data_IF_086489289925
#
_entry.id   IF_086489289925
#
_cell.length_a   1.000
_cell.length_b   1.000
_cell.length_c   1.000
_cell.angle_alpha   90.00
_cell.angle_beta   90.00
_cell.angle_gamma   90.00
#
_symmetry.space_group_name_H-M   'P 1'
#
loop_
_entity.id
_entity.type
_entity.pdbx_description
1 polymer ?
#
# COMPACT_ATOMS: atom_id res chain seq x y z
N UNK A 1 43.89 21.35 34.26
CA UNK A 1 43.25 20.78 33.59
C UNK A 1 42.21 21.06 32.39
N UNK A 2 42.71 22.46 32.30
CA UNK A 2 41.48 23.03 31.43
C UNK A 2 41.78 23.28 29.56
N UNK A 3 43.08 22.45 29.41
CA UNK A 3 43.87 23.15 28.49
C UNK A 3 44.39 22.09 27.54
N UNK A 4 43.60 20.83 27.65
CA UNK A 4 43.98 19.65 27.08
C UNK A 4 42.75 19.23 25.80
N UNK A 5 41.29 19.81 26.53
CA UNK A 5 40.14 19.64 25.39
C UNK A 5 40.00 20.43 24.26
N UNK A 6 41.21 21.72 23.74
CA UNK A 6 40.85 22.40 23.05
C UNK A 6 41.44 22.14 21.92
N UNK A 7 42.35 20.82 21.85
CA UNK A 7 43.18 20.62 20.70
C UNK A 7 42.22 19.37 19.82
N UNK A 8 41.27 19.03 20.22
CA UNK A 8 40.68 18.28 19.39
C UNK A 8 39.65 18.10 18.53
N UNK A 9 38.91 19.62 18.09
CA UNK A 9 37.98 19.94 17.17
C UNK A 9 36.62 18.98 17.36
N UNK A 10 36.17 18.96 18.52
CA UNK A 10 34.85 18.51 19.40
C UNK A 10 33.79 19.34 19.64
N UNK A 11 33.54 20.43 19.05
CA UNK A 11 32.46 20.93 19.88
C UNK A 11 31.99 22.05 19.19
N UNK A 12 31.48 21.86 18.43
CA UNK A 12 30.53 22.45 17.11
C UNK A 12 29.46 22.06 16.07
N UNK A 13 28.65 20.93 17.20
CA UNK A 13 27.48 20.62 16.69
C UNK A 13 26.56 20.11 17.25
N UNK A 14 26.13 20.72 18.81
CA UNK A 14 24.97 20.40 19.72
C UNK A 14 23.78 21.53 19.60
N UNK A 15 24.08 22.28 18.85
CA UNK A 15 23.39 23.75 18.07
C UNK A 15 22.29 24.13 17.41
N UNK A 16 21.83 23.19 15.97
CA UNK A 16 21.45 23.41 14.97
C UNK A 16 21.11 21.87 14.35
N UNK A 17 19.84 21.26 15.49
CA UNK A 17 18.92 20.06 15.15
C UNK A 17 17.69 20.75 15.87
N UNK A 18 17.01 21.75 15.45
CA UNK A 18 15.71 22.20 15.96
C UNK A 18 15.02 22.95 14.81
N UNK A 19 14.74 22.39 13.81
CA UNK A 19 13.71 23.24 13.21
C UNK A 19 13.82 22.31 11.57
N UNK A 20 11.86 21.84 11.53
CA UNK A 20 11.57 21.19 10.14
C UNK A 20 11.37 19.99 10.48
N UNK A 21 10.04 19.13 11.27
CA UNK A 21 9.21 18.40 11.17
C UNK A 21 8.16 19.42 11.28
N UNK A 22 7.59 19.96 9.68
CA UNK A 22 6.24 20.48 9.64
C UNK A 22 5.46 19.03 9.39
N UNK A 23 4.34 19.16 10.60
CA UNK A 23 3.01 18.39 10.10
C UNK A 23 2.31 18.72 8.84
N UNK A 24 2.25 17.56 8.02
CA UNK A 24 1.19 17.64 6.69
C UNK A 24 -0.08 17.70 7.83
N UNK A 25 -0.83 18.91 8.35
CA UNK A 25 -1.92 19.48 8.48
C UNK A 25 -2.58 20.48 7.89
N UNK A 26 -3.17 20.21 6.83
CA UNK A 26 -4.31 21.21 6.34
C UNK A 26 -4.90 21.15 5.45
N UNK A 27 -5.93 19.91 4.96
CA UNK A 27 -6.78 19.56 4.30
C UNK A 27 -8.21 19.02 4.72
N UNK A 28 -8.87 19.35 6.18
CA UNK A 28 -9.88 18.78 6.45
C UNK A 28 -10.58 20.26 7.36
N UNK A 29 -10.81 21.04 6.83
CA UNK A 29 -11.38 22.05 7.28
C UNK A 29 -12.13 23.76 6.16
N UNK A 30 -12.79 23.32 5.55
CA UNK A 30 -13.11 24.38 5.06
C UNK A 30 -14.80 23.30 4.70
N UNK A 31 -15.95 24.29 4.97
CA UNK A 31 -17.51 23.43 5.03
C UNK A 31 -17.86 22.98 3.41
N UNK A 32 -18.36 21.80 3.33
CA UNK A 32 -19.64 21.67 2.36
C UNK A 32 -20.16 21.53 2.79
N UNK A 33 -21.56 22.42 3.52
CA UNK A 33 -22.85 22.05 3.56
C UNK A 33 -23.41 21.31 2.04
N UNK A 34 -23.38 20.88 1.65
CA UNK A 34 -24.50 20.07 0.39
C UNK A 34 -24.51 18.75 0.69
N UNK A 35 -25.71 18.17 1.07
CA UNK A 35 -26.59 16.60 0.79
C UNK A 35 -26.52 16.33 -0.45
N UNK A 36 -25.58 15.49 -0.83
CA UNK A 36 -26.43 14.26 -2.00
C UNK A 36 -25.05 13.25 -1.79
N UNK A 37 -25.51 12.38 -1.67
CA UNK A 37 -25.31 10.87 -1.31
C UNK A 37 -24.05 10.65 -2.20
N UNK A 38 -22.68 10.43 -0.97
CA UNK A 38 -21.81 10.39 -1.78
C UNK A 38 -21.65 8.18 -1.43
N UNK A 39 -21.68 7.53 -2.33
CA UNK A 39 -21.74 6.10 -2.17
C UNK A 39 -20.30 5.37 -1.53
N UNK A 40 -20.24 5.60 -0.59
CA UNK A 40 -19.17 4.91 0.14
C UNK A 40 -18.92 3.88 -0.26
N UNK A 41 -17.20 3.41 -0.29
CA UNK A 41 -16.85 2.52 -0.85
C UNK A 41 -16.87 1.70 -0.37
N UNK A 42 -16.96 0.17 -0.71
CA UNK A 42 -17.70 -0.84 -0.26
C UNK A 42 -16.46 -1.84 0.35
N UNK A 43 -15.68 -1.28 1.56
CA UNK A 43 -15.21 -2.06 2.74
C UNK A 43 -16.11 -3.23 3.37
N UNK A 44 -16.45 -3.93 2.32
CA UNK A 44 -17.50 -5.12 2.95
C UNK A 44 -16.57 -6.00 3.44
N UNK A 45 -15.10 -6.27 3.55
CA UNK A 45 -14.25 -7.27 4.02
C UNK A 45 -13.93 -7.29 5.43
N UNK A 46 -13.90 -5.73 5.91
CA UNK A 46 -13.07 -5.65 7.20
C UNK A 46 -14.01 -5.41 8.28
N UNK A 47 -15.48 -4.65 8.26
CA UNK A 47 -16.12 -4.68 9.26
C UNK A 47 -17.09 -5.49 9.79
N UNK A 48 -16.14 -5.46 11.32
CA UNK A 48 -17.77 -6.35 12.14
C UNK A 48 -18.95 -7.05 11.74
N UNK A 49 -19.72 -7.39 11.23
CA UNK A 49 -20.98 -7.54 11.01
C UNK A 49 -21.56 -7.56 12.35
N UNK A 50 -21.06 -8.31 13.02
CA UNK A 50 -21.66 -8.92 14.53
C UNK A 50 -21.25 -7.76 15.83
N UNK A 51 -22.46 -7.65 16.49
CA UNK A 51 -21.84 -6.75 17.75
C UNK A 51 -21.93 -8.03 19.14
N UNK A 52 -19.70 -7.91 18.88
CA UNK A 52 -19.75 -8.64 20.59
C UNK A 52 -20.11 -8.06 21.57
N UNK A 53 -20.37 -8.87 22.27
CA UNK A 53 -20.83 -8.22 24.20
C UNK A 53 -19.24 -7.76 24.61
N UNK A 54 -19.13 -6.98 25.54
CA UNK A 54 -17.99 -6.11 26.03
C UNK A 54 -17.28 -7.83 27.05
N UNK A 55 -16.04 -7.94 26.90
CA UNK A 55 -15.26 -9.19 27.71
C UNK A 55 -14.95 -8.27 28.92
N UNK A 56 -14.64 -9.22 29.98
CA UNK A 56 -14.66 -8.84 30.90
C UNK A 56 -13.57 -7.68 31.79
N UNK A 57 -12.85 -7.89 30.58
CA UNK A 57 -11.34 -6.62 31.24
C UNK A 57 -11.85 -5.63 31.00
N UNK A 58 -12.74 -5.53 29.92
CA UNK A 58 -13.68 -4.15 28.82
C UNK A 58 -14.14 -3.55 29.55
N UNK A 59 -15.17 -4.94 30.70
CA UNK A 59 -16.35 -4.15 31.51
C UNK A 59 -15.74 -3.69 32.61
N UNK A 60 -14.65 -4.86 32.91
CA UNK A 60 -13.90 -3.98 34.23
C UNK A 60 -13.31 -2.49 34.13
N UNK A 61 -12.95 -2.22 32.80
CA UNK A 61 -12.41 -0.70 32.78
C UNK A 61 -13.48 0.15 32.77
N UNK A 62 -14.37 -0.37 32.17
CA UNK A 62 -15.97 1.02 31.60
C UNK A 62 -16.04 0.86 33.77
N UNK A 63 -16.50 0.08 33.85
CA UNK A 63 -16.82 -0.06 35.89
C UNK A 63 -15.92 1.08 35.93
N UNK A 64 -14.60 1.06 36.37
CA UNK A 64 -13.53 1.77 36.79
C UNK A 64 -13.64 3.05 36.16
N UNK A 65 -13.66 3.58 35.32
CA UNK A 65 -13.96 4.76 34.57
C UNK A 65 -15.21 5.72 35.00
N UNK A 66 -16.23 4.76 34.96
CA UNK A 66 -17.39 4.91 35.34
C UNK A 66 -17.38 5.48 37.56
N UNK A 67 -16.75 4.91 37.91
CA UNK A 67 -16.30 4.81 39.56
C UNK A 67 -14.98 6.17 39.54
N UNK A 68 -14.44 6.36 38.56
CA UNK A 68 -13.70 7.95 38.72
C UNK A 68 -14.33 8.96 38.09
N UNK A 69 -15.84 8.50 37.58
CA UNK A 69 -16.61 9.65 37.20
C UNK A 69 -16.87 10.19 35.67
N UNK A 70 -15.77 9.18 35.33
CA UNK A 70 -15.63 9.60 33.39
C UNK A 70 -16.64 9.79 32.92
N UNK A 71 -17.58 10.98 32.90
CA UNK A 71 -18.95 11.23 31.92
C UNK A 71 -18.55 11.41 30.86
N UNK A 72 -17.63 11.35 30.12
CA UNK A 72 -17.37 12.25 28.89
C UNK A 72 -17.45 10.40 27.55
N UNK A 73 -16.56 9.87 28.58
CA UNK A 73 -16.37 8.24 27.85
C UNK A 73 -17.81 7.49 27.76
N UNK A 74 -18.76 7.76 29.22
CA UNK A 74 -19.68 6.66 28.68
C UNK A 74 -20.41 7.26 28.13
N UNK A 75 -20.74 8.89 27.78
CA UNK A 75 -21.40 9.30 26.82
C UNK A 75 -21.36 9.29 25.44
N UNK A 76 -20.34 9.14 24.96
CA UNK A 76 -19.87 8.51 24.04
C UNK A 76 -19.54 7.53 23.33
N UNK A 77 -19.67 6.26 24.32
CA UNK A 77 -19.56 4.82 24.56
C UNK A 77 -21.26 4.44 24.36
N UNK A 78 -21.98 5.25 24.65
CA UNK A 78 -23.63 4.99 24.61
C UNK A 78 -23.95 4.43 25.87
N UNK A 79 -23.10 4.53 27.21
CA UNK A 79 -23.42 3.41 27.97
C UNK A 79 -23.85 4.17 29.03
N UNK A 80 -24.98 3.68 30.30
CA UNK A 80 -25.63 4.55 31.40
C UNK A 80 -25.48 3.38 32.20
N UNK A 81 -24.88 4.22 34.10
CA UNK A 81 -24.00 3.43 34.64
C UNK A 81 -25.52 2.11 35.07
N UNK A 82 -26.45 2.34 34.74
CA UNK A 82 -27.32 1.36 35.26
C UNK A 82 -27.62 -0.04 34.19
N UNK A 83 -26.75 0.28 32.98
CA UNK A 83 -26.59 -1.48 32.31
C UNK A 83 -25.65 -2.33 32.84
N UNK A 84 -25.10 -1.83 33.62
CA UNK A 84 -23.80 -2.67 33.66
C UNK A 84 -24.04 -4.49 34.54
N UNK A 85 -25.14 -4.56 34.05
CA UNK A 85 -25.33 -5.83 34.94
C UNK A 85 -25.65 -6.66 33.48
N UNK A 86 -26.21 -6.31 32.37
CA UNK A 86 -26.53 -6.79 31.21
C UNK A 86 -25.13 -6.86 30.39
N UNK A 87 -25.13 -7.98 29.21
CA UNK A 87 -24.60 -8.36 28.23
C UNK A 87 -24.34 -6.29 27.64
N UNK A 88 -23.79 -6.06 27.55
CA UNK A 88 -23.70 -4.59 26.90
C UNK A 88 -22.74 -4.71 25.57
N UNK A 89 -23.79 -4.33 24.55
CA UNK A 89 -23.21 -4.67 23.27
C UNK A 89 -22.62 -3.29 22.34
N UNK A 90 -21.78 -3.04 22.00
CA UNK A 90 -21.21 -1.60 21.58
C UNK A 90 -20.79 -1.50 20.30
N UNK A 91 -20.96 -0.89 19.51
CA UNK A 91 -20.15 -0.22 18.28
C UNK A 91 -19.44 1.08 18.25
N UNK A 92 -17.86 1.07 18.03
CA UNK A 92 -17.86 2.64 17.52
C UNK A 92 -17.26 3.10 16.81
N UNK A 93 -17.81 4.09 16.14
CA UNK A 93 -17.65 4.70 14.94
C UNK A 93 -16.56 5.10 15.00
N UNK A 94 -15.73 5.57 13.64
CA UNK A 94 -14.70 6.15 13.09
C UNK A 94 -14.69 7.67 13.95
N UNK A 95 -15.67 8.52 13.65
CA UNK A 95 -15.78 9.71 14.90
C UNK A 95 -16.13 9.60 16.40
N UNK A 96 -16.58 8.53 16.78
CA UNK A 96 -16.95 8.16 18.28
C UNK A 96 -15.21 7.67 18.70
N UNK A 97 -14.33 6.93 17.69
CA UNK A 97 -13.24 6.26 18.23
C UNK A 97 -12.60 7.93 18.47
N UNK A 98 -12.07 8.58 17.32
CA UNK A 98 -11.60 10.10 17.47
C UNK A 98 -11.98 10.61 18.46
N UNK A 99 -13.30 10.87 18.70
CA UNK A 99 -13.52 11.73 20.27
C UNK A 99 -13.10 10.79 20.98
N UNK A 100 -13.42 9.80 21.51
CA UNK A 100 -12.66 9.18 22.65
C UNK A 100 -11.17 9.27 22.60
N UNK A 101 -10.17 9.15 21.89
CA UNK A 101 -8.89 8.81 21.96
C UNK A 101 -8.53 10.50 22.31
N UNK A 102 -9.36 11.98 21.50
CA UNK A 102 -9.06 13.29 21.86
C UNK A 102 -9.49 13.58 23.21
N UNK A 103 -10.74 13.19 23.71
CA UNK A 103 -11.21 13.87 24.91
C UNK A 103 -10.97 13.04 25.94
N UNK A 104 -10.72 11.50 25.99
CA UNK A 104 -10.17 10.73 27.21
C UNK A 104 -9.04 9.96 27.30
N UNK A 105 -8.16 10.17 26.42
CA UNK A 105 -7.21 9.40 26.29
C UNK A 105 -6.15 10.10 27.52
N UNK A 106 -6.23 11.28 28.03
CA UNK A 106 -5.59 11.71 28.92
C UNK A 106 -5.30 11.09 30.02
N UNK A 107 -7.13 11.17 30.36
CA UNK A 107 -7.46 10.53 31.81
C UNK A 107 -7.81 9.23 32.10
N UNK A 108 -7.38 8.17 31.38
CA UNK A 108 -7.70 6.90 31.17
C UNK A 108 -6.43 6.57 30.65
N UNK A 109 -6.50 4.79 31.04
CA UNK A 109 -5.61 3.70 30.66
C UNK A 109 -5.64 4.04 29.13
N UNK A 110 -4.93 4.37 28.03
CA UNK A 110 -4.67 4.59 26.82
C UNK A 110 -4.63 3.70 25.95
N UNK A 111 -3.94 2.23 26.59
CA UNK A 111 -3.68 0.73 26.39
C UNK A 111 -5.32 0.21 26.30
N UNK A 112 -6.22 0.03 27.28
CA UNK A 112 -7.16 -0.17 27.63
C UNK A 112 -8.47 0.59 26.85
N UNK A 113 -8.49 1.79 26.49
CA UNK A 113 -9.35 2.59 25.79
C UNK A 113 -9.29 2.00 24.81
N UNK A 114 -8.08 2.14 23.92
CA UNK A 114 -7.68 1.72 22.26
C UNK A 114 -8.23 0.49 22.05
N UNK A 115 -7.51 -0.33 23.17
CA UNK A 115 -8.19 -1.90 22.81
C UNK A 115 -9.72 -2.23 23.04
N UNK A 116 -10.07 -1.41 23.43
CA UNK A 116 -11.88 -1.04 23.04
C UNK A 116 -12.44 -0.69 21.83
N UNK A 117 -11.91 0.13 21.50
CA UNK A 117 -12.07 1.18 19.98
C UNK A 117 -11.85 -0.28 19.29
N UNK A 118 -10.95 -1.09 19.20
CA UNK A 118 -10.34 -1.20 18.14
C UNK A 118 -11.06 -2.94 18.09
N UNK A 119 -11.50 -3.98 19.48
CA UNK A 119 -12.50 -4.61 19.60
C UNK A 119 -13.89 -4.81 18.93
N UNK A 120 -14.43 -3.18 18.97
CA UNK A 120 -15.80 -3.07 18.60
C UNK A 120 -15.79 -1.73 17.81
N UNK A 121 -14.84 -1.78 16.90
CA UNK A 121 -15.02 -1.08 15.62
C UNK A 121 -15.63 -1.09 14.55
N UNK A 122 -16.77 -0.42 13.92
CA UNK A 122 -17.26 -0.76 12.86
C UNK A 122 -17.01 -0.03 11.77
N UNK A 123 -15.79 -0.02 11.81
CA UNK A 123 -14.88 0.92 10.40
C UNK A 123 -13.26 -0.06 10.80
N UNK A 124 -12.74 0.09 9.32
CA UNK A 124 -11.50 -0.31 9.22
C UNK A 124 -10.36 0.15 10.03
N UNK A 125 -10.37 -0.70 11.34
CA UNK A 125 -9.24 -0.06 11.92
C UNK A 125 -7.75 0.20 11.75
N UNK A 126 -6.99 0.05 10.06
CA UNK A 126 -6.30 0.55 9.61
C UNK A 126 -6.62 2.14 9.68
N UNK A 127 -7.74 2.61 8.74
CA UNK A 127 -7.88 3.95 8.78
C UNK A 127 -7.25 5.12 9.96
N UNK A 128 -8.12 4.53 11.09
CA UNK A 128 -7.56 4.98 12.75
C UNK A 128 -6.63 4.62 13.09
N UNK A 129 -5.52 3.89 13.03
CA UNK A 129 -4.18 3.55 13.37
C UNK A 129 -3.39 4.60 13.22
N UNK A 130 -3.46 4.49 11.23
CA UNK A 130 -2.67 5.22 10.80
C UNK A 130 -2.59 6.63 10.92
N UNK A 131 -3.83 7.24 11.52
CA UNK A 131 -4.23 8.69 11.64
C UNK A 131 -3.93 9.01 13.03
N UNK A 132 -4.02 8.08 13.92
CA UNK A 132 -4.43 8.47 15.22
C UNK A 132 -2.43 8.48 15.97
N UNK A 133 -2.11 9.64 16.89
CA UNK A 133 -0.75 10.71 17.06
C UNK A 133 -0.78 10.08 18.44
N UNK A 134 -0.78 8.71 19.31
CA UNK A 134 0.20 7.99 20.08
C UNK A 134 1.25 7.54 20.19
N UNK A 135 1.79 7.47 21.17
CA UNK A 135 3.51 7.76 21.27
C UNK A 135 3.27 5.81 20.86
N UNK A 136 4.59 5.59 20.24
CA UNK A 136 5.26 4.35 19.24
C UNK A 136 5.02 3.60 20.30
N UNK A 137 5.54 3.06 21.73
CA UNK A 137 5.10 2.43 22.67
C UNK A 137 3.89 2.21 22.85
N UNK A 138 3.38 2.57 22.89
CA UNK A 138 1.48 2.62 23.02
C UNK A 138 1.06 1.50 21.53
N UNK A 139 1.13 1.91 20.55
CA UNK A 139 0.87 0.85 19.26
C UNK A 139 1.67 -0.33 18.96
N UNK A 140 3.39 -0.32 19.45
CA UNK A 140 3.92 -1.68 20.29
C UNK A 140 3.10 -2.56 21.25
N UNK A 141 2.96 -1.58 22.02
CA UNK A 141 2.34 -2.87 22.90
C UNK A 141 0.84 -3.28 22.76
N UNK A 142 -0.25 -2.37 21.77
CA UNK A 142 -0.83 -3.16 21.79
C UNK A 142 -0.78 -4.11 20.19
N UNK A 143 -0.23 -3.92 19.66
CA UNK A 143 0.55 -5.17 18.19
C UNK A 143 0.72 -6.04 19.06
N UNK A 144 1.58 -6.01 20.52
CA UNK A 144 1.56 -7.42 20.97
C UNK A 144 0.66 -8.00 21.26
N UNK A 145 -0.43 -7.27 22.14
CA UNK A 145 -1.97 -7.46 22.64
C UNK A 145 -2.70 -8.29 21.68
N UNK A 146 -2.78 -7.61 20.22
CA UNK A 146 -3.48 -7.57 18.98
C UNK A 146 -2.75 -9.32 18.23
N UNK A 147 -1.61 -9.82 18.58
CA UNK A 147 -0.79 -10.53 17.41
C UNK A 147 -1.68 -11.80 17.47
N UNK A 148 -2.24 -12.17 18.77
CA UNK A 148 -2.80 -13.37 18.90
C UNK A 148 -4.11 -13.51 18.66
N UNK A 149 -4.73 -12.98 18.58
CA UNK A 149 -6.12 -12.11 18.19
C UNK A 149 -6.30 -11.58 17.04
N UNK A 150 -5.65 -10.87 15.95
CA UNK A 150 -5.98 -10.60 14.59
C UNK A 150 -4.60 -9.88 14.27
N UNK A 151 -3.82 -10.77 13.41
CA UNK A 151 -2.83 -10.34 12.49
C UNK A 151 -2.62 -9.51 11.71
N UNK A 152 -3.91 -8.95 11.19
CA UNK A 152 -3.92 -7.70 10.23
C UNK A 152 -4.31 -6.91 11.46
N UNK A 153 -4.49 -6.55 12.84
CA UNK A 153 -4.47 -5.93 13.41
C UNK A 153 -3.70 -5.36 13.96
N UNK A 154 -2.78 -6.46 14.88
CA UNK A 154 -1.07 -6.43 15.42
C UNK A 154 0.05 -6.02 13.64
N UNK A 155 -0.54 -6.34 12.93
CA UNK A 155 0.11 -5.63 11.61
C UNK A 155 0.27 -4.19 11.76
N UNK A 156 -0.87 -3.42 11.47
CA UNK A 156 -1.27 -2.07 11.33
C UNK A 156 -0.51 -1.22 12.57
N UNK A 157 -0.82 -2.10 13.88
CA UNK A 157 -0.58 -1.30 15.01
C UNK A 157 1.06 -1.10 15.22
N UNK A 158 2.00 -2.32 14.42
CA UNK A 158 3.35 -2.49 14.37
C UNK A 158 4.09 -1.64 13.93
N UNK A 159 3.58 -1.51 12.23
CA UNK A 159 3.86 -1.13 11.45
C UNK A 159 3.65 0.88 11.52
N UNK A 160 2.80 1.46 12.44
CA UNK A 160 2.33 2.31 12.81
C UNK A 160 3.74 3.07 13.71
N UNK A 161 3.68 2.11 14.36
CA UNK A 161 4.93 2.53 15.89
C UNK A 161 6.65 2.37 15.00
N UNK A 162 6.81 1.40 13.57
CA UNK A 162 7.88 1.66 12.72
C UNK A 162 7.82 2.85 12.41
N UNK A 163 7.01 3.58 11.77
CA UNK A 163 6.77 4.75 10.85
C UNK A 163 7.08 6.08 11.90
N UNK A 164 6.25 5.83 12.98
CA UNK A 164 7.19 6.65 14.29
C UNK A 164 8.13 6.98 14.71
N UNK A 165 8.81 5.71 14.45
CA UNK A 165 10.09 5.05 15.03
C UNK A 165 10.77 4.34 14.40
N UNK A 166 11.75 4.51 13.24
CA UNK A 166 12.17 4.12 12.20
C UNK A 166 13.53 3.39 12.63
N UNK A 167 14.35 3.93 14.17
CA UNK A 167 15.23 3.08 14.46
C UNK A 167 15.48 2.68 15.81
N UNK A 168 13.90 2.33 16.17
CA UNK A 168 13.80 1.20 17.31
C UNK A 168 13.85 0.03 16.92
N UNK A 169 15.08 -0.47 17.93
CA UNK A 169 15.56 -2.02 17.55
C UNK A 169 14.58 -2.95 18.38
N UNK A 170 13.62 -2.43 19.51
CA UNK A 170 12.63 -3.16 20.04
C UNK A 170 11.77 -3.26 18.70
N UNK A 171 11.14 -2.25 18.62
CA UNK A 171 10.30 -1.97 17.23
C UNK A 171 10.28 -2.69 16.07
N UNK A 172 11.51 -2.39 15.23
CA UNK A 172 12.14 -3.06 14.73
C UNK A 172 12.04 -4.81 14.25
N UNK A 173 12.51 -5.13 15.21
CA UNK A 173 12.49 -6.31 15.38
C UNK A 173 10.99 -6.95 15.36
N UNK A 174 10.38 -6.24 16.16
CA UNK A 174 8.76 -6.96 16.14
C UNK A 174 8.16 -6.78 15.14
N UNK A 175 8.33 -5.43 14.53
CA UNK A 175 7.93 -5.43 13.17
C UNK A 175 8.34 -6.52 11.90
N UNK A 176 9.61 -6.93 11.90
CA UNK A 176 10.13 -8.01 11.29
C UNK A 176 9.34 -9.11 11.55
N UNK A 177 9.11 -9.71 12.44
CA UNK A 177 8.36 -11.02 13.22
C UNK A 177 7.02 -11.05 12.73
N UNK A 178 6.56 -9.75 13.32
CA UNK A 178 4.61 -9.81 13.02
C UNK A 178 4.38 -9.15 11.44
N UNK A 179 5.07 -8.84 10.84
CA UNK A 179 5.05 -8.62 9.32
C UNK A 179 4.71 -10.04 8.99
N UNK A 180 5.64 -10.88 8.96
CA UNK A 180 5.97 -12.28 8.33
C UNK A 180 4.84 -12.76 8.58
N UNK A 181 4.20 -12.72 10.12
CA UNK A 181 3.03 -13.69 10.38
C UNK A 181 2.07 -13.29 9.74
N UNK A 182 1.75 -11.90 9.42
CA UNK A 182 0.65 -11.63 7.96
C UNK A 182 0.70 -11.68 6.60
N UNK A 183 2.03 -11.75 6.41
CA UNK A 183 2.29 -11.71 5.11
C UNK A 183 1.51 -13.23 4.95
N UNK A 184 2.44 -13.94 5.64
CA UNK A 184 2.04 -15.55 5.35
C UNK A 184 0.52 -16.06 5.45
N UNK A 185 -0.72 -14.58 5.60
CA UNK A 185 -1.71 -14.92 5.08
C UNK A 185 -2.11 -14.17 4.33
N UNK A 186 -1.21 -13.84 3.24
CA UNK A 186 -1.87 -13.20 2.19
C UNK A 186 -1.71 -13.58 0.94
N UNK A 187 -2.10 -13.51 0.05
CA UNK A 187 -2.10 -14.43 -1.23
C UNK A 187 -1.26 -13.22 -2.61
N UNK A 188 -0.01 -13.46 -2.32
CA UNK A 188 0.63 -12.13 -3.10
C UNK A 188 0.53 -12.82 -4.95
N UNK A 189 0.04 -11.34 -5.85
CA UNK A 189 0.44 -11.92 -7.16
C UNK A 189 1.55 -11.15 -7.72
N UNK A 190 2.26 -11.97 -8.79
CA UNK A 190 3.41 -11.14 -9.29
C UNK A 190 3.11 -11.56 -10.89
N UNK A 191 3.10 -10.62 -11.43
CA UNK A 191 2.68 -10.22 -13.05
C UNK A 191 4.18 -10.07 -13.67
N UNK A 192 4.45 -10.72 -14.45
CA UNK A 192 5.39 -10.59 -15.47
C UNK A 192 5.57 -9.58 -17.04
N UNK A 193 5.85 -8.70 -17.49
CA UNK A 193 5.39 -7.80 -18.69
C UNK A 193 6.54 -7.93 -19.87
N UNK A 194 5.95 -8.66 -20.80
CA UNK A 194 7.20 -9.26 -22.09
C UNK A 194 6.52 -8.96 -23.41
N UNK A 195 7.52 -8.52 -24.01
CA UNK A 195 7.35 -8.95 -25.33
C UNK A 195 9.07 -8.72 -26.24
N UNK A 196 8.98 -10.27 -26.87
CA UNK A 196 10.22 -10.21 -28.05
C UNK A 196 11.38 -10.06 -27.09
N UNK A 197 11.89 -10.89 -25.83
CA UNK A 197 12.84 -10.57 -24.53
C UNK A 197 12.81 -12.18 -24.05
N UNK A 198 12.64 -13.04 -24.69
CA UNK A 198 12.99 -14.05 -23.98
C UNK A 198 14.35 -14.62 -23.13
N UNK A 199 15.28 -13.78 -22.99
CA UNK A 199 16.48 -14.02 -22.14
C UNK A 199 16.36 -12.86 -21.12
N UNK A 200 15.66 -11.80 -21.12
CA UNK A 200 15.67 -11.12 -20.12
C UNK A 200 14.42 -11.64 -19.00
N UNK A 201 13.36 -12.20 -19.81
CA UNK A 201 12.04 -12.74 -19.31
C UNK A 201 12.61 -14.40 -18.80
N UNK A 202 13.43 -15.19 -19.04
CA UNK A 202 13.74 -15.91 -18.42
C UNK A 202 14.56 -15.66 -17.08
N UNK A 203 15.59 -15.00 -17.08
CA UNK A 203 16.08 -14.35 -16.34
C UNK A 203 15.21 -13.87 -15.05
N UNK A 204 14.80 -13.22 -15.47
CA UNK A 204 13.62 -12.18 -14.47
C UNK A 204 12.55 -13.52 -13.55
N UNK A 205 12.25 -14.69 -14.57
CA UNK A 205 10.70 -15.53 -13.83
C UNK A 205 11.92 -16.93 -13.10
N UNK A 206 13.47 -17.18 -13.65
CA UNK A 206 14.21 -17.89 -12.61
C UNK A 206 14.26 -16.92 -11.54
N UNK A 207 14.89 -15.24 -11.48
CA UNK A 207 14.78 -14.89 -10.11
C UNK A 207 13.62 -14.82 -9.23
N UNK A 208 12.71 -14.47 -9.52
CA UNK A 208 11.30 -15.08 -8.98
C UNK A 208 11.46 -15.99 -8.50
N UNK A 209 11.34 -17.38 -9.20
CA UNK A 209 11.78 -18.63 -8.37
C UNK A 209 12.31 -19.14 -7.46
N UNK A 210 13.84 -18.32 -7.92
CA UNK A 210 14.86 -18.59 -6.84
C UNK A 210 14.79 -17.26 -5.49
N UNK A 211 14.24 -16.05 -5.75
CA UNK A 211 14.29 -15.44 -4.54
C UNK A 211 13.03 -15.08 -3.89
N UNK A 212 11.61 -15.70 -3.97
CA UNK A 212 10.12 -15.63 -3.70
C UNK A 212 10.17 -16.54 -2.64
N UNK A 213 10.04 -16.15 -1.28
CA UNK A 213 9.32 -17.07 -0.43
C UNK A 213 7.55 -17.33 0.16
N UNK A 214 7.48 -18.17 0.59
CA UNK A 214 6.05 -18.22 0.80
C UNK A 214 5.25 -18.67 -0.28
N UNK A 215 3.69 -18.93 -0.37
CA UNK A 215 3.13 -19.13 -1.49
C UNK A 215 2.81 -17.45 -1.87
N UNK A 216 3.00 -17.86 -3.93
CA UNK A 216 2.55 -16.80 -4.47
C UNK A 216 2.01 -17.43 -5.60
N UNK A 217 1.31 -16.61 -6.56
CA UNK A 217 1.00 -16.75 -8.24
C UNK A 217 1.82 -15.64 -8.96
N UNK A 218 1.95 -16.61 -9.94
CA UNK A 218 2.80 -16.09 -10.99
C UNK A 218 2.49 -16.34 -12.26
N UNK A 219 1.96 -15.23 -13.43
CA UNK A 219 1.77 -14.99 -14.54
C UNK A 219 2.83 -14.09 -15.04
N UNK A 220 2.92 -14.61 -16.54
CA UNK A 220 3.35 -14.08 -17.44
C UNK A 220 2.53 -13.42 -18.48
N UNK A 221 2.45 -12.23 -18.53
CA UNK A 221 1.75 -11.45 -19.46
C UNK A 221 2.87 -11.16 -21.11
N UNK A 222 2.57 -11.73 -22.18
CA UNK A 222 3.13 -11.69 -23.44
C UNK A 222 2.55 -11.33 -24.40
N UNK A 223 2.84 -9.86 -25.16
CA UNK A 223 2.28 -9.28 -25.98
C UNK A 223 2.75 -9.43 -27.74
N UNK A 224 2.44 -10.76 -27.62
CA UNK A 224 2.18 -11.19 -29.21
C UNK A 224 4.26 -11.68 -29.60
N UNK A 225 4.83 -12.35 -28.52
CA UNK A 225 6.40 -12.89 -28.51
C UNK A 225 6.21 -13.44 -30.08
N UNK A 226 7.23 -13.25 -30.84
CA UNK A 226 8.12 -13.90 -32.23
C UNK A 226 8.93 -14.26 -32.12
N UNK A 227 9.35 -14.41 -30.87
CA UNK A 227 11.00 -15.41 -30.14
C UNK A 227 10.36 -16.56 -29.58
N UNK A 228 11.08 -17.25 -29.18
CA UNK A 228 10.88 -18.64 -28.71
C UNK A 228 10.24 -18.08 -27.03
N UNK A 229 9.69 -16.64 -26.70
CA UNK A 229 9.19 -16.58 -25.38
C UNK A 229 8.28 -17.61 -24.98
N UNK A 230 7.11 -17.60 -25.99
CA UNK A 230 5.55 -18.57 -25.69
C UNK A 230 6.65 -20.44 -25.21
N UNK A 231 7.44 -20.93 -25.97
CA UNK A 231 7.76 -21.93 -26.24
C UNK A 231 8.73 -22.06 -24.48
N UNK A 232 9.41 -21.17 -24.32
CA UNK A 232 10.21 -21.23 -23.31
C UNK A 232 9.32 -21.14 -21.60
N UNK A 233 8.03 -20.35 -22.10
CA UNK A 233 7.41 -20.55 -20.70
C UNK A 233 6.31 -21.80 -20.41
N UNK A 234 5.96 -23.10 -21.91
CA UNK A 234 5.54 -23.79 -21.76
C UNK A 234 6.17 -24.73 -21.21
N UNK A 235 7.62 -24.76 -21.45
CA UNK A 235 8.96 -25.81 -21.17
C UNK A 235 9.16 -25.82 -19.54
N UNK A 236 8.70 -24.38 -19.18
CA UNK A 236 8.93 -24.15 -17.73
C UNK A 236 8.34 -24.13 -17.08
N UNK A 237 6.83 -24.46 -17.18
CA UNK A 237 5.21 -24.85 -16.50
C UNK A 237 5.11 -23.48 -16.26
N UNK A 238 5.50 -22.57 -17.15
CA UNK A 238 5.03 -20.97 -16.77
C UNK A 238 3.72 -20.07 -17.40
N UNK A 239 2.74 -20.09 -16.05
CA UNK A 239 1.43 -19.21 -16.46
C UNK A 239 2.07 -18.53 -17.20
N UNK A 240 1.16 -18.15 -18.75
CA UNK A 240 1.16 -17.15 -19.16
C UNK A 240 -0.04 -17.25 -19.91
N UNK A 241 -0.03 -15.73 -20.58
CA UNK A 241 -1.09 -15.32 -21.87
C UNK A 241 -0.47 -15.33 -23.38
N UNK A 242 -0.45 -15.56 -24.67
CA UNK A 242 0.05 -15.25 -25.52
C UNK A 242 -1.26 -14.87 -26.69
N UNK A 243 -1.22 -13.45 -26.53
CA UNK A 243 -2.10 -13.03 -27.43
C UNK A 243 -1.24 -11.61 -28.59
N UNK A 244 -2.21 -11.43 -29.66
CA UNK A 244 -1.76 -10.28 -30.25
C UNK A 244 -1.45 -8.72 -29.89
N UNK A 245 0.14 -8.52 -30.11
CA UNK A 245 0.91 -6.66 -29.47
C UNK A 245 -0.40 -6.40 -29.75
N UNK A 246 -1.14 -5.97 -28.16
CA UNK A 246 -1.71 -4.56 -28.19
C UNK A 246 -1.38 -3.25 -27.61
N UNK A 247 0.05 -3.46 -27.22
CA UNK A 247 0.86 -2.62 -26.41
C UNK A 247 0.86 -2.74 -25.02
N UNK A 248 2.15 -2.48 -24.11
CA UNK A 248 2.22 -2.61 -22.59
C UNK A 248 1.18 -2.37 -21.63
N UNK A 249 0.40 -1.11 -22.04
CA UNK A 249 -1.02 -1.17 -21.39
C UNK A 249 -2.01 -2.25 -21.06
N UNK A 250 -2.40 -2.31 -22.20
CA UNK A 250 -3.46 -3.69 -22.56
C UNK A 250 -2.48 -5.08 -21.89
N UNK A 251 -1.33 -5.21 -22.07
CA UNK A 251 -0.33 -6.61 -21.31
C UNK A 251 -0.48 -6.14 -19.99
N UNK A 252 -0.43 -5.32 -19.10
CA UNK A 252 -0.04 -4.60 -18.05
C UNK A 252 -1.54 -5.47 -17.60
N UNK A 253 -2.49 -4.74 -18.17
CA UNK A 253 -3.56 -5.23 -17.53
C UNK A 253 -4.08 -6.81 -18.27
N UNK A 254 -3.43 -7.47 -18.23
CA UNK A 254 -3.72 -8.86 -18.61
C UNK A 254 -3.38 -8.98 -17.44
N UNK A 255 -2.52 -8.97 -16.93
CA UNK A 255 -1.53 -9.86 -15.35
C UNK A 255 -2.40 -8.95 -14.03
N UNK A 256 -2.85 -7.98 -14.69
CA UNK A 256 -3.77 -7.27 -13.40
C UNK A 256 -5.03 -7.79 -13.30
N UNK A 257 -5.65 -8.28 -14.30
CA UNK A 257 -6.78 -8.49 -14.27
C UNK A 257 -7.00 -9.96 -14.13
N UNK A 258 -5.87 -11.12 -14.37
CA UNK A 258 -5.90 -12.54 -13.73
C UNK A 258 -5.69 -12.17 -12.68
N UNK A 259 -4.57 -11.88 -11.60
CA UNK A 259 -3.98 -11.59 -10.25
C UNK A 259 -5.54 -11.13 -9.63
N UNK A 260 -6.25 -10.17 -10.12
CA UNK A 260 -7.11 -9.68 -8.95
C UNK A 260 -8.28 -10.06 -9.12
N UNK A 261 -8.86 -10.43 -10.36
CA UNK A 261 -10.34 -11.04 -10.49
C UNK A 261 -10.37 -12.90 -10.71
N UNK A 262 -9.14 -13.08 -11.08
CA UNK A 262 -9.24 -14.53 -11.59
C UNK A 262 -8.45 -15.31 -10.06
N UNK A 263 -7.24 -14.90 -9.46
CA UNK A 263 -7.03 -15.26 -8.35
C UNK A 263 -6.96 -14.77 -7.26
N UNK A 264 -7.50 -13.47 -7.24
CA UNK A 264 -8.06 -13.18 -6.20
C UNK A 264 -6.94 -12.88 -4.93
N UNK A 265 -6.10 -12.07 -5.69
CA UNK A 265 -4.85 -11.85 -4.40
C UNK A 265 -5.26 -10.74 -4.00
N UNK A 266 -4.48 -10.60 -2.35
CA UNK A 266 -4.83 -9.47 -1.40
C UNK A 266 -3.72 -8.46 -1.84
N UNK A 267 -2.54 -8.80 -2.85
CA UNK A 267 -1.56 -8.10 -3.38
C UNK A 267 -0.75 -8.44 -4.72
N UNK A 268 -0.71 -7.18 -5.83
CA UNK A 268 -0.43 -7.39 -7.17
C UNK A 268 1.14 -6.69 -6.87
N UNK A 269 1.64 -7.56 -7.81
CA UNK A 269 3.07 -6.94 -8.16
C UNK A 269 3.39 -7.26 -9.02
N UNK A 270 3.79 -6.14 -9.91
CA UNK A 270 4.00 -6.28 -11.55
C UNK A 270 5.45 -6.13 -12.01
N UNK A 271 6.12 -6.75 -12.57
CA UNK A 271 7.42 -6.68 -12.71
C UNK A 271 7.58 -6.08 -14.71
N UNK A 272 8.74 -5.46 -15.27
CA UNK A 272 8.97 -5.85 -16.76
C UNK A 272 9.79 -6.80 -16.31
N UNK A 273 10.28 -7.37 -17.93
CA UNK A 273 11.31 -8.31 -18.07
C UNK A 273 12.41 -8.39 -17.59
N UNK A 274 13.05 -6.90 -17.21
CA UNK A 274 14.52 -6.20 -17.65
C UNK A 274 14.54 -5.78 -15.78
N UNK A 275 13.74 -5.89 -15.16
CA UNK A 275 13.76 -5.56 -13.26
C UNK A 275 13.41 -7.04 -12.59
N UNK A 276 14.46 -7.75 -11.79
CA UNK A 276 14.22 -8.90 -11.28
C UNK A 276 14.41 -8.80 -9.63
N UNK A 277 14.45 -9.91 -9.06
CA UNK A 277 14.37 -10.17 -7.66
C UNK A 277 16.06 -10.07 -7.85
N UNK A 278 16.65 -9.73 -6.21
CA UNK A 278 18.42 -10.01 -6.27
C UNK A 278 18.87 -10.53 -4.84
N UNK A 279 17.39 -10.70 -4.27
CA UNK A 279 17.58 -10.87 -2.94
C UNK A 279 16.44 -12.01 -2.26
N UNK A 280 16.77 -12.86 -1.20
CA UNK A 280 15.74 -13.76 -1.32
C UNK A 280 14.54 -12.68 -0.29
N UNK A 281 13.24 -13.11 -0.23
CA UNK A 281 12.20 -12.63 0.52
C UNK A 281 12.22 -11.16 0.11
N UNK A 282 12.59 -11.01 -1.32
CA UNK A 282 12.74 -9.38 -1.82
C UNK A 282 11.09 -8.88 -1.79
N UNK A 283 9.84 -9.75 -2.05
CA UNK A 283 8.53 -9.22 -2.16
C UNK A 283 8.39 -8.62 -0.84
N UNK A 284 8.14 -9.07 0.53
CA UNK A 284 8.18 -8.53 1.90
C UNK A 284 7.95 -7.22 1.66
N UNK A 285 9.34 -6.44 1.53
CA UNK A 285 9.21 -4.95 1.29
C UNK A 285 7.94 -4.15 0.64
N UNK A 286 7.86 -4.68 -0.94
CA UNK A 286 6.76 -4.67 -1.68
C UNK A 286 5.38 -4.87 -1.02
N UNK A 287 5.09 -6.12 -0.64
CA UNK A 287 3.68 -6.13 0.02
C UNK A 287 3.40 -5.37 1.31
N UNK A 288 4.49 -5.02 1.58
CA UNK A 288 4.05 -4.04 2.81
C UNK A 288 4.14 -2.58 2.61
N UNK A 289 4.83 -2.31 1.11
CA UNK A 289 4.47 -1.01 0.35
C UNK A 289 3.46 -0.66 0.23
N UNK A 290 2.73 -1.84 -0.59
CA UNK A 290 1.56 -1.78 -1.16
C UNK A 290 0.14 -1.60 -0.01
N UNK A 291 0.55 -2.42 1.29
CA UNK A 291 -0.43 -2.10 2.26
C UNK A 291 -0.58 -0.69 2.43
N UNK A 292 0.66 -0.06 2.84
CA UNK A 292 0.61 1.00 4.07
C UNK A 292 -0.06 2.17 2.63
N UNK A 293 0.24 2.32 1.81
CA UNK A 293 0.49 3.35 0.39
C UNK A 293 -0.45 3.19 -0.47
N UNK A 294 -0.96 1.93 -0.77
CA UNK A 294 -2.21 1.69 -1.74
C UNK A 294 -1.47 1.32 -3.17
N UNK A 295 -0.55 2.14 -3.38
CA UNK A 295 0.23 1.64 -4.48
C UNK A 295 1.93 2.27 -4.47
N UNK A 296 2.73 1.75 -4.90
CA UNK A 296 4.15 1.88 -4.97
C UNK A 296 5.02 2.27 -6.09
N UNK A 297 5.70 2.20 -6.77
CA UNK A 297 6.59 2.04 -7.83
C UNK A 297 8.34 1.82 -7.41
N UNK A 298 8.87 1.40 -8.41
CA UNK A 298 10.54 1.23 -8.32
C UNK A 298 11.36 2.66 -8.71
N UNK A 299 11.74 2.95 -7.68
CA UNK A 299 12.84 3.90 -7.20
C UNK A 299 14.04 3.43 -8.21
N UNK A 300 14.26 3.16 -9.56
CA UNK A 300 15.18 3.09 -10.24
C UNK A 300 16.70 3.92 -10.03
N UNK A 301 17.92 3.40 -9.51
CA UNK A 301 19.08 3.85 -9.51
C UNK A 301 19.36 4.68 -9.85
N UNK A 302 19.25 5.41 -11.19
CA UNK A 302 19.55 6.54 -12.28
C UNK A 302 18.46 7.07 -11.93
N UNK A 303 17.21 7.44 -11.10
CA UNK A 303 16.34 9.02 -10.72
C UNK A 303 16.97 8.85 -9.49
N UNK A 304 16.92 8.18 -8.44
CA UNK A 304 17.59 8.36 -6.97
C UNK A 304 18.83 9.13 -6.98
N UNK A 305 19.68 8.90 -7.67
CA UNK A 305 21.21 9.39 -8.24
C UNK A 305 21.16 10.99 -8.84
N UNK A 306 19.81 11.87 -9.16
CA UNK A 306 19.55 12.40 -10.07
C UNK A 306 19.59 13.68 -8.99
N UNK A 307 20.07 14.87 -8.57
CA UNK A 307 20.19 16.31 -7.80
C UNK A 307 18.85 16.73 -7.86
N UNK A 308 17.82 16.57 -7.17
CA UNK A 308 16.86 17.45 -6.53
C UNK A 308 16.08 16.25 -7.13
N UNK A 309 16.05 15.16 -7.30
CA UNK A 309 14.85 13.97 -7.86
C UNK A 309 13.87 13.37 -6.58
N UNK A 310 14.90 13.27 -5.77
CA UNK A 310 14.21 12.68 -4.47
C UNK A 310 13.86 14.02 -3.06
N UNK A 311 12.57 14.07 -2.80
CA UNK A 311 12.15 15.26 -1.81
C UNK A 311 12.49 14.70 -0.52
N UNK A 312 12.52 13.41 -0.40
CA UNK A 312 12.33 12.89 1.13
C UNK A 312 12.00 11.54 1.11
N UNK A 313 12.31 10.85 2.40
CA UNK A 313 12.01 9.25 2.39
C UNK A 313 13.72 8.82 2.31
N UNK A 314 13.18 7.08 2.52
CA UNK A 314 14.60 6.56 2.45
C UNK A 314 14.31 4.98 1.70
N UNK A 315 13.39 4.98 1.26
CA UNK A 315 13.29 4.00 0.13
C UNK A 315 13.01 2.98 0.79
N UNK A 316 12.73 2.88 2.05
CA UNK A 316 12.03 1.21 2.73
C UNK A 316 10.58 1.35 2.61
N UNK A 317 9.66 0.32 2.56
CA UNK A 317 8.70 0.32 2.89
C UNK A 317 7.27 0.80 3.70
N UNK A 318 8.61 1.41 4.90
CA UNK A 318 7.61 2.07 5.66
C UNK A 318 7.87 3.39 5.85
N UNK A 319 8.79 4.08 4.84
CA UNK A 319 9.17 5.40 4.57
C UNK A 319 9.79 4.89 3.19
N UNK A 320 8.72 5.31 2.50
CA UNK A 320 9.37 5.35 0.51
C UNK A 320 9.86 6.41 -0.05
N UNK A 321 10.59 6.44 -0.89
CA UNK A 321 11.10 7.62 -1.71
C UNK A 321 9.51 9.00 -1.92
N UNK A 322 9.72 10.12 -1.99
CA UNK A 322 8.65 10.87 -2.91
C UNK A 322 9.40 11.16 -3.53
N UNK A 323 9.78 10.91 -4.89
CA UNK A 323 10.38 11.42 -5.99
C UNK A 323 9.73 12.17 -7.20
N UNK A 324 10.38 13.05 -7.66
CA UNK A 324 9.72 13.68 -8.82
C UNK A 324 9.42 12.81 -9.67
N UNK A 325 10.30 11.72 -10.40
CA UNK A 325 10.28 11.12 -11.57
C UNK A 325 9.99 9.79 -11.32
N UNK A 326 8.87 9.21 -11.93
CA UNK A 326 8.56 7.68 -11.64
C UNK A 326 9.31 6.82 -12.68
N UNK A 327 9.29 5.73 -12.78
CA UNK A 327 9.23 4.68 -13.19
C UNK A 327 8.39 3.51 -13.47
N UNK A 328 8.03 2.72 -14.40
CA UNK A 328 7.23 1.59 -14.65
C UNK A 328 7.42 0.08 -14.47
N UNK A 329 8.80 0.16 -14.31
CA UNK A 329 9.99 -1.43 -14.30
C UNK A 329 9.09 -2.38 -12.94
N UNK A 330 8.82 -1.67 -11.91
CA UNK A 330 8.26 -2.75 -11.07
C UNK A 330 6.91 -1.57 -9.96
N UNK A 331 6.14 -2.07 -10.21
CA UNK A 331 4.70 -1.06 -9.51
C UNK A 331 4.35 -2.40 -8.53
N UNK A 332 3.73 -2.17 -7.42
CA UNK A 332 2.55 -3.01 -6.50
C UNK A 332 1.30 -1.93 -5.90
N UNK A 333 0.45 -2.86 -5.90
CA UNK A 333 -0.81 -2.26 -5.41
C UNK A 333 -1.87 -3.13 -4.30
N UNK A 334 -2.37 -2.64 -3.31
CA UNK A 334 -3.29 -3.62 -2.64
C UNK A 334 -4.58 -3.54 -3.53
N UNK A 335 -5.08 -4.86 -3.05
CA UNK A 335 -6.48 -5.00 -3.33
C UNK A 335 -7.26 -3.92 -3.30
N UNK A 336 -7.30 -3.62 -1.98
CA UNK A 336 -8.38 -2.22 -1.65
C UNK A 336 -8.24 -1.56 -2.93
N UNK A 337 -6.62 -0.90 -2.61
CA UNK A 337 -6.27 0.62 -3.77
C UNK A 337 -6.60 0.50 -4.99
N UNK A 338 -6.74 -1.08 -5.48
CA UNK A 338 -6.75 -1.80 -6.84
C UNK A 338 -8.28 -1.69 -6.83
N UNK A 339 -9.27 -2.12 -6.15
CA UNK A 339 -10.53 -1.88 -6.42
C UNK A 339 -11.17 -0.28 -6.51
N UNK A 340 -11.06 0.21 -5.90
CA UNK A 340 -10.60 1.95 -6.26
C UNK A 340 -10.51 2.41 -7.39
N UNK A 341 -9.03 2.30 -8.04
CA UNK A 341 -8.64 3.00 -8.75
C UNK A 341 -8.93 2.44 -10.24
N UNK A 342 -9.19 0.71 -9.50
CA UNK A 342 -8.87 0.03 -11.46
C UNK A 342 -7.80 -0.15 -11.82
N UNK A 343 -7.57 -0.30 -13.44
CA UNK A 343 -6.33 -0.80 -14.36
C UNK A 343 -5.84 0.48 -15.17
N UNK A 344 -5.13 0.13 -16.37
CA UNK A 344 -4.57 0.71 -16.33
C UNK A 344 -5.55 1.40 -17.96
N UNK A 345 -5.15 2.79 -18.08
CA UNK A 345 -6.33 3.07 -19.18
C UNK A 345 -6.27 2.67 -20.48
N UNK A 346 -7.34 2.11 -21.36
CA UNK A 346 -7.09 1.06 -22.54
C UNK A 346 -6.76 1.92 -23.89
N UNK A 347 -7.31 3.42 -23.66
CA UNK A 347 -7.21 4.69 -24.35
C UNK A 347 -5.73 4.43 -24.78
N UNK A 348 -4.31 4.31 -23.89
CA UNK A 348 -3.42 5.05 -24.09
C UNK A 348 -2.61 2.83 -24.82
N UNK A 349 -1.92 2.88 -26.53
CA UNK A 349 -1.58 2.40 -27.04
C UNK A 349 0.18 2.66 -26.71
N UNK A 350 0.96 0.99 -27.25
CA UNK A 350 2.27 1.35 -27.46
C UNK A 350 3.16 2.25 -26.13
N UNK A 351 3.77 2.09 -26.31
CA UNK A 351 5.29 3.21 -25.37
C UNK A 351 4.54 4.34 -24.14
N UNK A 352 4.58 4.51 -23.33
CA UNK A 352 4.71 5.45 -22.65
C UNK A 352 3.55 6.30 -21.61
N UNK A 353 3.82 7.02 -20.81
CA UNK A 353 2.57 7.40 -20.17
C UNK A 353 1.92 6.98 -19.48
N UNK A 354 0.93 5.39 -20.00
CA UNK A 354 0.32 5.26 -19.46
C UNK A 354 1.02 4.40 -17.52
N UNK A 355 1.92 4.21 -17.14
CA UNK A 355 1.70 3.68 -15.79
C UNK A 355 1.70 5.27 -14.79
N UNK A 356 2.21 6.71 -15.63
CA UNK A 356 2.21 7.51 -14.90
C UNK A 356 0.94 8.29 -14.63
N UNK A 357 0.27 8.12 -15.49
CA UNK A 357 -1.38 8.72 -15.04
C UNK A 357 -2.10 7.72 -14.27
N UNK A 358 -1.64 6.45 -14.05
CA UNK A 358 -2.11 5.15 -13.27
C UNK A 358 -1.79 5.47 -12.14
N UNK A 359 -0.45 5.61 -11.72
CA UNK A 359 -0.03 6.65 -10.55
C UNK A 359 -0.41 7.66 -10.07
N UNK A 360 -0.49 8.53 -10.90
CA UNK A 360 -1.33 10.00 -10.71
C UNK A 360 -2.92 9.92 -10.25
N UNK A 361 -3.71 8.81 -10.10
CA UNK A 361 -4.98 7.94 -10.14
C UNK A 361 -5.07 8.07 -8.74
N UNK A 362 -3.70 7.19 -8.48
CA UNK A 362 -4.02 7.02 -7.08
C UNK A 362 -3.32 8.25 -5.48
N UNK A 363 -2.63 8.91 -6.44
CA UNK A 363 -2.12 10.16 -6.00
C UNK A 363 -3.45 11.20 -5.72
N UNK A 364 -4.67 11.26 -6.60
CA UNK A 364 -5.47 12.21 -6.58
C UNK A 364 -6.41 12.07 -5.07
N UNK A 365 -6.51 10.06 -5.66
CA UNK A 365 -7.84 9.70 -4.66
C UNK A 365 -6.89 9.46 -3.13
N UNK A 366 -6.14 10.45 -3.09
CA UNK A 366 -5.34 10.53 -1.41
C UNK A 366 -4.42 9.42 -1.19
N UNK A 367 -4.39 8.15 -2.14
CA UNK A 367 -2.99 7.62 -1.45
C UNK A 367 -1.69 8.19 -1.49
N UNK A 368 -0.49 7.71 -1.01
CA UNK A 368 0.63 8.28 -1.38
C UNK A 368 1.28 8.74 -2.39
N UNK A 369 2.01 10.03 -1.88
CA UNK A 369 2.34 11.23 -2.92
C UNK A 369 2.01 12.68 -2.81
N UNK A 370 2.04 13.43 -3.72
CA UNK A 370 1.40 14.47 -3.16
C UNK A 370 1.35 15.55 -4.72
N UNK A 371 0.53 16.49 -4.95
CA UNK A 371 0.14 17.49 -5.89
C UNK A 371 0.35 18.97 -5.86
N UNK A 372 0.80 19.11 -4.76
CA UNK A 372 0.42 20.04 -3.57
C UNK A 372 1.54 21.72 -4.46
N UNK A 373 2.62 21.40 -4.94
CA UNK A 373 3.57 22.31 -5.38
C UNK A 373 3.84 21.23 -6.81
N UNK A 374 4.26 20.15 -7.20
CA UNK A 374 4.86 19.38 -8.03
C UNK A 374 4.15 18.07 -7.66
N UNK A 375 4.05 17.18 -8.64
CA UNK A 375 4.03 15.31 -8.88
C UNK A 375 5.03 15.04 -8.01
N UNK A 376 5.16 14.60 -6.79
CA UNK A 376 6.02 13.50 -6.50
C UNK A 376 5.26 12.22 -6.00
N UNK A 377 5.81 10.99 -6.39
CA UNK A 377 5.65 9.84 -6.29
C UNK A 377 6.35 8.91 -5.53
N UNK A 378 5.33 8.20 -4.85
CA UNK A 378 6.09 6.98 -4.02
C UNK A 378 6.89 5.93 -4.73
N UNK A 379 7.85 5.82 -3.92
CA UNK A 379 9.05 4.70 -4.84
C UNK A 379 9.97 3.67 -3.50
N UNK A 380 9.70 2.54 -3.98
CA UNK A 380 11.08 1.92 -3.28
C UNK A 380 12.09 1.22 -4.23
N UNK A 381 13.24 1.12 -3.34
CA UNK A 381 14.12 0.36 -4.38
C UNK A 381 15.00 -0.74 -3.84
N UNK A 382 14.10 -1.76 -3.00
CA UNK A 382 14.50 -2.63 -2.45
C UNK A 382 14.17 -4.13 -3.14
N UNK A 383 15.37 -4.70 -3.03
CA UNK A 383 15.57 -6.24 -3.51
C UNK A 383 15.13 -6.21 -4.83
N UNK A 384 15.26 -5.24 -5.83
CA UNK A 384 15.46 -5.54 -7.07
C UNK A 384 16.71 -5.16 -7.81
N UNK A 385 17.00 -5.37 -8.85
CA UNK A 385 17.90 -5.00 -10.06
C UNK A 385 17.24 -5.20 -11.37
N UNK A 386 17.78 -4.17 -12.00
CA UNK A 386 17.37 -3.80 -13.37
C UNK A 386 18.20 -3.40 -14.39
N UNK A 387 18.44 -4.36 -15.26
CA UNK A 387 18.93 -3.95 -16.32
C UNK A 387 18.97 -3.20 -17.77
N UNK A 388 20.08 -3.23 -18.34
CA UNK A 388 19.31 -2.23 -19.84
C UNK A 388 18.79 -3.21 -20.75
N UNK A 389 17.86 -2.75 -21.12
CA UNK A 389 17.22 -3.54 -22.48
C UNK A 389 16.95 -2.34 -23.35
N UNK A 390 17.10 -3.42 -24.48
CA UNK A 390 16.67 -1.94 -25.25
C UNK A 390 15.21 -1.66 -25.34
N UNK A 391 15.06 -0.22 -25.77
CA UNK A 391 13.46 0.42 -25.58
C UNK A 391 12.74 0.71 -26.89
N UNK A 392 11.58 -0.19 -26.77
CA UNK A 392 10.76 0.13 -28.39
C UNK A 392 10.07 1.37 -28.66
N UNK A 393 10.68 3.05 -27.49
CA UNK A 393 10.25 3.77 -27.82
C UNK A 393 9.84 4.80 -29.00
N UNK A 394 8.91 5.02 -28.97
CA UNK A 394 8.41 5.92 -30.48
C UNK A 394 8.21 7.21 -29.78
N UNK A 395 8.72 8.13 -30.34
CA UNK A 395 8.73 9.60 -29.62
C UNK A 395 7.24 10.48 -30.35
N UNK A 396 6.87 9.92 -31.14
CA UNK A 396 5.46 10.34 -31.69
C UNK A 396 4.49 9.74 -31.02
N UNK A 397 4.52 8.46 -30.97
CA UNK A 397 3.11 7.74 -29.94
C UNK A 397 3.68 8.55 -28.26
N UNK A 398 4.48 9.00 -28.06
CA UNK A 398 4.79 8.59 -26.68
C UNK A 398 3.98 10.52 -26.59
N UNK A 399 4.18 11.16 -27.45
CA UNK A 399 3.58 12.47 -27.28
C UNK A 399 1.88 12.99 -27.16
N UNK A 400 1.63 11.32 -28.80
CA UNK A 400 0.30 11.61 -27.91
C UNK A 400 -0.24 11.02 -26.88
N UNK A 401 0.77 10.10 -26.92
CA UNK A 401 0.38 9.34 -24.99
C UNK A 401 0.28 10.43 -23.50
N UNK A 402 0.89 11.65 -23.95
CA UNK A 402 0.88 12.41 -23.00
C UNK A 402 -0.06 13.49 -23.16
N UNK A 403 -0.23 14.10 -24.65
CA UNK A 403 -1.79 15.00 -24.97
C UNK A 403 -3.02 14.11 -24.21
N UNK A 404 -3.04 12.85 -24.84
CA UNK A 404 -4.24 12.31 -23.82
C UNK A 404 -4.31 12.04 -22.57
N UNK A 405 -3.39 11.86 -21.96
CA UNK A 405 -2.96 12.02 -20.25
C UNK A 405 -3.78 13.03 -19.73
N UNK A 406 -3.45 14.20 -20.35
CA UNK A 406 -3.44 15.84 -20.33
C UNK A 406 -5.27 15.56 -20.45
N UNK A 407 -5.77 15.19 -21.83
CA UNK A 407 -7.11 14.97 -22.05
C UNK A 407 -8.11 14.37 -21.12
N UNK A 408 -7.60 13.38 -20.30
CA UNK A 408 -8.42 12.30 -19.71
C UNK A 408 -8.53 12.72 -18.01
N UNK A 409 -7.36 13.80 -17.52
CA UNK A 409 -6.99 13.74 -16.37
C UNK A 409 -8.79 14.62 -15.66
N UNK A 410 -9.77 14.78 -16.22
CA UNK A 410 -10.71 14.98 -15.98
C UNK A 410 -11.77 14.20 -15.61
N UNK A 411 -11.73 13.18 -16.66
CA UNK A 411 -12.66 11.69 -16.33
C UNK A 411 -12.70 10.95 -15.13
N UNK A 412 -13.45 10.04 -14.50
CA UNK A 412 -13.33 9.21 -13.50
C UNK A 412 -11.98 8.81 -12.92
N UNK A 413 -11.75 8.69 -11.74
CA UNK A 413 -10.61 7.83 -11.19
C UNK A 413 -10.54 6.41 -11.73
N UNK A 414 -11.50 5.69 -11.20
CA UNK A 414 -11.74 4.21 -11.61
C UNK A 414 -11.92 3.53 -13.09
N UNK A 415 -11.44 2.80 -13.31
CA UNK A 415 -11.25 2.40 -15.01
C UNK A 415 -11.36 0.68 -15.02
N UNK A 416 -11.88 0.50 -16.19
CA UNK A 416 -11.88 -0.77 -16.74
C UNK A 416 -10.56 -1.28 -17.55
N UNK A 417 -10.41 -2.17 -17.76
CA UNK A 417 -9.18 -2.70 -19.07
C UNK A 417 -9.67 -2.37 -20.19
N UNK A 418 -10.63 -2.35 -20.72
CA UNK A 418 -11.45 -2.39 -21.41
C UNK A 418 -12.04 -1.02 -21.94
N UNK A 419 -12.38 -0.35 -23.14
CA UNK A 419 -13.49 0.67 -23.27
C UNK A 419 -14.70 0.57 -23.75
N UNK A 420 -15.29 -0.51 -24.51
CA UNK A 420 -16.64 -0.75 -24.69
C UNK A 420 -16.96 -2.53 -24.49
N UNK A 421 -17.69 -2.91 -25.19
CA UNK A 421 -18.05 -4.38 -24.52
C UNK A 421 -17.32 -5.16 -25.88
N UNK A 422 -17.01 -4.58 -27.27
CA UNK A 422 -16.31 -5.67 -28.02
C UNK A 422 -14.83 -5.87 -28.05
N UNK A 423 -14.22 -4.62 -27.24
CA UNK A 423 -13.01 -4.55 -26.38
C UNK A 423 -12.80 -5.25 -25.35
N UNK A 424 -13.79 -5.68 -24.30
CA UNK A 424 -14.28 -6.33 -23.41
C UNK A 424 -14.34 -7.70 -23.15
N UNK A 425 -15.08 -8.42 -24.44
CA UNK A 425 -15.22 -9.64 -25.19
C UNK A 425 -14.08 -10.27 -25.44
N UNK A 426 -13.29 -9.24 -26.20
CA UNK A 426 -11.79 -10.06 -26.47
C UNK A 426 -10.57 -9.96 -25.59
N UNK A 427 -10.81 -8.83 -24.72
CA UNK A 427 -9.81 -9.03 -23.26
C UNK A 427 -9.95 -10.08 -22.71
N UNK A 428 -11.65 -10.29 -22.34
CA UNK A 428 -11.99 -11.80 -21.53
C UNK A 428 -11.02 -12.97 -21.80
N UNK A 429 -11.41 -13.21 -23.45
CA UNK A 429 -11.07 -14.23 -24.15
C UNK A 429 -9.56 -14.35 -24.51
N UNK A 430 -8.71 -12.93 -24.02
CA UNK A 430 -7.32 -13.03 -23.65
C UNK A 430 -6.86 -14.01 -22.57
N UNK A 431 -7.80 -13.66 -21.48
CA UNK A 431 -7.47 -13.78 -19.96
C UNK A 431 -7.87 -15.77 -20.14
N UNK A 432 -8.96 -15.77 -20.37
CA UNK A 432 -9.39 -17.43 -20.79
C UNK A 432 -7.94 -18.31 -21.65
N UNK A 433 -7.41 -17.70 -22.14
CA UNK A 433 -6.04 -18.11 -22.71
C UNK A 433 -5.39 -18.42 -21.91
N UNK A 434 -4.99 -18.04 -20.94
CA UNK A 434 -4.58 -17.89 -19.83
C UNK A 434 -4.40 -19.78 -18.68
N UNK A 435 -3.78 -20.59 -19.15
CA UNK A 435 -3.91 -22.19 -18.87
C UNK A 435 -3.13 -21.91 -17.56
N UNK A 436 -4.28 -22.08 -16.56
CA UNK A 436 -4.02 -22.65 -15.30
C UNK A 436 -3.31 -24.01 -15.38
N UNK A 437 -1.76 -24.16 -15.78
CA UNK A 437 -1.73 -25.77 -15.42
C UNK A 437 -0.94 -26.08 -14.54
#
# INVERSE_FOLDING_TARGET
MKNFLKRLGLLKEAGKRKQRVKPYFKFVSKETNNKKAGMGISIRSLVKEDVSPLKGSELAFIIQEIKKGNKELTRLLGIKSKDLDNHIKIRVSLDTAKALVSRCASSTDVTSLVTLILNHADFPVNEFIMHENLAPEIFRDLAILFRTVNKSTSFWLIARAKMLRPDGPVISELFESISEEYIATLNVGIGVITYNRKDHLAKTVEAIKAFTTGDYQLVVADDGSKDDTVEWCQQNNVPHTYCANKGVVRNKNRALYYLNEVKKVDVLILLEDDCRPNKENWQKEWVIAALLWGHINYAHKRIIKKEDAVVSGTGSSTLPYLCRLVTGQCTACSKDAMDNIGYLDPRFSGYGAGHVEWTERFIRQGYNGSTEKHWVYPAINTGLNSDDAPTFKNPEQLEKNRALKKKISKDAHKREPWVNTDEENEFLEEIESIKDQ
#
